data_IF_738502636302
#
_entry.id   IF_738502636302
#
_cell.length_a   1.000
_cell.length_b   1.000
_cell.length_c   1.000
_cell.angle_alpha   90.00
_cell.angle_beta   90.00
_cell.angle_gamma   90.00
#
_symmetry.space_group_name_H-M   'P 1'
#
loop_
_entity.id
_entity.type
_entity.pdbx_description
1 polymer ?
#
# COMPACT_ATOMS: atom_id res chain seq x y z
N UNK A 1 14.91 -65.78 -23.67
CA UNK A 1 15.26 -64.50 -22.90
C UNK A 1 14.03 -63.12 -23.18
N UNK A 2 13.78 -63.27 -22.02
CA UNK A 2 12.78 -62.32 -22.01
C UNK A 2 13.21 -60.78 -22.12
N UNK A 3 12.19 -59.92 -22.82
CA UNK A 3 12.66 -58.76 -23.40
C UNK A 3 12.52 -57.82 -22.70
N UNK A 4 13.45 -56.62 -22.33
CA UNK A 4 13.61 -55.73 -21.57
C UNK A 4 12.10 -54.75 -21.41
N UNK A 5 11.59 -54.91 -20.14
CA UNK A 5 10.53 -53.84 -20.32
C UNK A 5 10.35 -52.09 -20.12
N UNK A 6 9.63 -51.66 -20.59
CA UNK A 6 9.60 -50.23 -21.25
C UNK A 6 10.03 -49.49 -19.68
N UNK A 7 9.75 -49.97 -18.97
CA UNK A 7 10.43 -49.20 -17.45
C UNK A 7 12.25 -49.22 -17.33
N UNK A 8 12.60 -50.24 -17.74
CA UNK A 8 13.95 -50.19 -18.07
C UNK A 8 14.15 -49.85 -18.79
N UNK A 9 13.77 -49.83 -20.00
CA UNK A 9 14.21 -48.92 -21.15
C UNK A 9 14.73 -47.59 -20.57
N UNK A 10 13.18 -46.98 -20.27
CA UNK A 10 13.28 -45.61 -19.71
C UNK A 10 14.52 -44.88 -18.96
N UNK A 11 14.88 -45.86 -18.29
CA UNK A 11 16.32 -45.58 -17.19
C UNK A 11 17.35 -45.92 -17.95
N UNK A 12 17.29 -46.82 -18.62
CA UNK A 12 18.55 -47.18 -19.87
C UNK A 12 18.85 -45.48 -20.71
N UNK A 13 17.77 -45.57 -21.46
CA UNK A 13 17.79 -44.05 -22.12
C UNK A 13 18.43 -42.70 -21.08
N UNK A 14 17.85 -42.93 -20.14
CA UNK A 14 18.11 -41.46 -19.21
C UNK A 14 19.70 -41.97 -18.81
N UNK A 15 20.06 -42.92 -18.62
CA UNK A 15 21.79 -43.25 -18.28
C UNK A 15 22.26 -43.06 -19.55
N UNK A 16 22.14 -43.07 -20.80
CA UNK A 16 22.66 -42.81 -21.86
C UNK A 16 22.70 -41.47 -21.94
N UNK A 17 21.34 -40.75 -22.12
CA UNK A 17 21.87 -39.19 -21.90
C UNK A 17 22.58 -38.60 -20.76
N UNK A 18 22.79 -39.07 -20.10
CA UNK A 18 24.06 -38.58 -18.91
C UNK A 18 24.98 -38.86 -18.83
N UNK A 19 25.68 -39.80 -19.74
CA UNK A 19 26.90 -40.20 -19.97
C UNK A 19 27.36 -39.68 -21.28
N UNK A 20 26.72 -39.76 -22.00
CA UNK A 20 26.85 -39.11 -23.49
C UNK A 20 27.69 -37.76 -23.31
N UNK A 21 27.17 -36.07 -23.00
CA UNK A 21 28.03 -35.43 -22.50
C UNK A 21 29.51 -35.12 -21.38
N UNK A 22 29.26 -36.20 -20.62
CA UNK A 22 30.68 -36.19 -20.01
C UNK A 22 31.83 -37.10 -20.78
N UNK A 23 31.97 -37.59 -22.03
CA UNK A 23 32.97 -37.44 -22.94
C UNK A 23 34.33 -36.45 -23.05
N UNK A 24 33.62 -35.22 -22.59
CA UNK A 24 33.45 -33.78 -23.19
C UNK A 24 34.19 -33.18 -22.21
N UNK A 25 34.05 -33.69 -20.72
CA UNK A 25 34.18 -32.71 -19.54
C UNK A 25 35.71 -33.34 -19.37
N UNK A 26 36.89 -32.35 -18.66
CA UNK A 26 37.94 -31.92 -18.11
C UNK A 26 38.21 -33.36 -16.98
N UNK A 27 39.32 -33.91 -16.55
CA UNK A 27 39.23 -34.96 -16.01
C UNK A 27 38.75 -36.37 -16.38
N UNK A 28 37.88 -36.63 -17.55
CA UNK A 28 36.99 -37.96 -18.02
C UNK A 28 37.28 -38.56 -18.85
N UNK A 29 37.96 -40.06 -19.19
CA UNK A 29 38.31 -40.33 -19.84
C UNK A 29 37.31 -40.70 -20.98
N UNK A 30 37.47 -39.90 -22.21
CA UNK A 30 36.89 -39.99 -23.00
C UNK A 30 36.08 -41.60 -23.95
N UNK A 31 37.52 -42.14 -23.94
CA UNK A 31 37.55 -42.91 -24.72
C UNK A 31 36.71 -44.42 -23.61
N UNK A 32 36.90 -44.33 -22.31
CA UNK A 32 36.40 -45.47 -21.73
C UNK A 32 34.72 -45.18 -21.30
N UNK A 33 34.05 -43.71 -21.33
CA UNK A 33 33.02 -43.24 -21.76
C UNK A 33 32.31 -43.80 -23.06
N UNK A 34 32.79 -43.85 -24.06
CA UNK A 34 32.28 -43.90 -25.03
C UNK A 34 32.15 -45.60 -25.48
N UNK A 35 33.28 -46.38 -24.79
CA UNK A 35 33.01 -48.21 -24.98
C UNK A 35 32.08 -48.09 -23.71
N UNK A 36 31.65 -47.44 -22.78
CA UNK A 36 30.27 -48.21 -21.88
C UNK A 36 28.90 -47.42 -22.73
N UNK A 37 29.02 -46.60 -23.17
CA UNK A 37 27.83 -46.28 -23.79
C UNK A 37 27.34 -47.05 -25.11
N UNK A 38 28.43 -47.22 -25.67
CA UNK A 38 28.29 -48.04 -26.93
C UNK A 38 27.84 -49.76 -26.24
N UNK A 39 28.36 -50.25 -25.25
CA UNK A 39 28.41 -51.63 -24.80
C UNK A 39 26.94 -51.98 -23.80
N UNK A 40 26.26 -50.48 -23.39
CA UNK A 40 24.88 -50.53 -22.85
C UNK A 40 24.07 -50.61 -24.22
N UNK A 41 24.03 -49.83 -25.24
CA UNK A 41 23.18 -49.73 -26.26
C UNK A 41 23.00 -51.00 -27.15
N UNK A 42 24.07 -51.77 -27.14
CA UNK A 42 24.39 -53.13 -27.80
C UNK A 42 24.11 -54.49 -26.85
N UNK A 43 24.27 -54.57 -25.82
CA UNK A 43 23.65 -55.10 -24.27
C UNK A 43 21.83 -55.15 -24.29
N UNK A 44 21.40 -54.27 -24.46
CA UNK A 44 20.01 -53.82 -24.29
C UNK A 44 19.31 -53.26 -25.62
N UNK A 45 19.52 -53.00 -26.81
CA UNK A 45 19.15 -52.53 -27.62
C UNK A 45 18.45 -51.70 -27.75
N UNK A 46 18.96 -49.89 -26.72
CA UNK A 46 18.23 -49.41 -27.04
C UNK A 46 19.05 -47.96 -27.34
N UNK A 47 18.76 -47.15 -28.44
CA UNK A 47 19.67 -46.30 -29.07
C UNK A 47 19.29 -44.88 -28.43
N UNK A 48 19.87 -43.65 -27.56
CA UNK A 48 19.26 -42.24 -26.93
C UNK A 48 19.50 -41.53 -28.02
N UNK A 49 20.08 -41.60 -29.23
CA UNK A 49 19.91 -40.55 -30.62
C UNK A 49 18.29 -41.10 -31.04
N UNK A 50 17.85 -42.49 -30.75
CA UNK A 50 16.42 -42.36 -31.56
C UNK A 50 15.52 -41.69 -30.63
N UNK A 51 14.88 -40.52 -31.47
CA UNK A 51 13.60 -39.97 -31.37
C UNK A 51 12.79 -40.18 -30.87
N UNK A 52 12.03 -40.89 -31.90
CA UNK A 52 10.72 -41.76 -32.02
C UNK A 52 10.61 -42.50 -30.72
N UNK A 53 11.50 -43.37 -30.69
CA UNK A 53 11.72 -44.30 -29.55
C UNK A 53 11.71 -43.05 -27.93
N UNK A 54 12.33 -41.90 -27.88
CA UNK A 54 11.89 -40.92 -27.32
C UNK A 54 10.75 -40.27 -26.58
N UNK A 55 9.89 -39.60 -28.02
CA UNK A 55 8.67 -39.76 -28.02
C UNK A 55 8.13 -40.33 -27.22
N UNK A 56 8.09 -41.57 -27.73
CA UNK A 56 6.73 -42.48 -27.42
C UNK A 56 7.42 -42.94 -25.82
N UNK A 57 8.22 -42.88 -25.31
CA UNK A 57 8.46 -42.93 -23.74
C UNK A 57 8.16 -41.78 -23.14
N UNK A 58 7.92 -40.95 -23.48
CA UNK A 58 7.26 -39.63 -23.08
C UNK A 58 8.68 -39.06 -22.15
N UNK A 59 9.72 -38.70 -22.49
CA UNK A 59 10.92 -38.39 -21.83
C UNK A 59 11.40 -37.05 -22.34
N UNK A 60 11.22 -36.09 -21.13
CA UNK A 60 11.54 -34.99 -21.43
C UNK A 60 13.38 -34.81 -20.82
N UNK A 61 14.17 -33.75 -21.14
CA UNK A 61 15.19 -33.39 -19.90
C UNK A 61 14.87 -33.80 -18.36
N UNK A 62 15.20 -35.24 -18.46
CA UNK A 62 15.56 -35.31 -16.96
C UNK A 62 16.85 -35.18 -16.23
N UNK A 63 17.09 -34.38 -14.82
CA UNK A 63 17.65 -34.24 -14.30
C UNK A 63 18.40 -35.61 -13.35
N UNK A 64 19.48 -35.50 -12.66
CA UNK A 64 20.26 -36.40 -12.45
C UNK A 64 19.38 -37.25 -11.10
N UNK A 65 18.71 -36.66 -10.34
CA UNK A 65 17.52 -37.10 -9.11
C UNK A 65 16.35 -37.94 -10.18
N UNK A 66 16.36 -37.38 -11.17
CA UNK A 66 15.05 -38.02 -11.81
C UNK A 66 15.74 -39.48 -12.30
N UNK A 67 16.95 -39.59 -12.88
CA UNK A 67 17.13 -41.10 -13.16
C UNK A 67 17.73 -41.55 -12.43
N UNK A 68 18.25 -41.22 -11.31
CA UNK A 68 18.54 -42.20 -9.60
C UNK A 68 17.40 -42.68 -9.30
N UNK A 69 16.06 -42.00 -9.19
CA UNK A 69 14.75 -42.03 -8.80
C UNK A 69 14.20 -43.31 -9.34
N UNK A 70 14.71 -43.34 -10.78
CA UNK A 70 13.77 -44.08 -11.34
C UNK A 70 14.56 -45.64 -11.85
N UNK A 71 15.53 -45.59 -11.62
CA UNK A 71 16.59 -46.90 -11.64
C UNK A 71 16.19 -47.19 -9.84
N UNK A 72 16.45 -46.51 -8.81
CA UNK A 72 16.16 -46.85 -7.78
C UNK A 72 14.63 -48.01 -7.57
N UNK A 73 13.43 -47.47 -8.15
CA UNK A 73 12.53 -47.87 -8.48
C UNK A 73 12.52 -49.16 -9.63
N UNK A 74 13.20 -49.25 -10.46
CA UNK A 74 13.04 -50.52 -10.81
C UNK A 74 14.09 -51.06 -10.67
N UNK A 75 14.76 -51.11 -10.04
CA UNK A 75 15.96 -52.66 -9.02
C UNK A 75 14.80 -52.85 -7.95
N UNK A 76 13.84 -52.36 -7.80
CA UNK A 76 13.40 -52.66 -6.70
C UNK A 76 14.61 -52.37 -5.30
N UNK A 77 14.98 -51.46 -5.14
CA UNK A 77 15.93 -51.07 -4.41
C UNK A 77 14.79 -50.28 -3.37
N UNK A 78 14.38 -51.23 -2.27
CA UNK A 78 13.88 -50.25 -1.08
C UNK A 78 15.01 -49.18 -0.65
N UNK A 79 15.00 -48.23 -0.88
CA UNK A 79 15.32 -46.52 -0.77
C UNK A 79 14.27 -46.36 0.51
N UNK A 80 14.73 -46.66 1.57
CA UNK A 80 14.05 -46.42 2.58
C UNK A 80 13.13 -44.95 2.63
N UNK A 81 11.63 -45.30 3.03
CA UNK A 81 10.68 -44.39 2.94
C UNK A 81 11.00 -43.34 1.16
N UNK A 82 9.83 -43.26 0.90
CA UNK A 82 8.59 -42.44 0.30
C UNK A 82 8.82 -41.46 1.64
N UNK A 83 8.97 -40.08 1.73
CA UNK A 83 8.17 -38.87 2.79
C UNK A 83 6.97 -39.72 3.52
N UNK A 84 7.02 -40.61 4.67
CA UNK A 84 6.53 -41.53 5.26
C UNK A 84 5.98 -39.79 6.31
N UNK A 85 4.31 -39.77 5.44
CA UNK A 85 3.61 -39.10 5.68
C UNK A 85 4.18 -38.24 7.59
N UNK A 86 4.23 -36.96 7.09
CA UNK A 86 4.72 -36.40 8.49
C UNK A 86 4.22 -36.07 9.43
N UNK A 87 4.87 -37.13 10.97
CA UNK A 87 3.80 -37.36 11.71
C UNK A 87 2.45 -36.60 12.08
N UNK A 88 1.34 -36.58 12.28
CA UNK A 88 0.45 -35.72 12.41
C UNK A 88 0.92 -34.30 13.44
N UNK A 89 0.98 -35.01 14.64
CA UNK A 89 2.08 -34.30 16.05
C UNK A 89 3.12 -33.62 15.68
N UNK A 90 4.05 -34.38 15.22
CA UNK A 90 5.07 -33.23 14.26
C UNK A 90 4.94 -32.52 13.41
N UNK A 91 4.06 -32.69 12.39
CA UNK A 91 3.46 -31.63 11.47
C UNK A 91 2.62 -30.26 12.24
N UNK A 92 1.81 -30.71 13.17
CA UNK A 92 1.28 -29.48 13.78
C UNK A 92 2.31 -29.14 14.68
N UNK A 93 3.27 -29.52 15.12
CA UNK A 93 4.84 -28.71 15.93
C UNK A 93 5.82 -28.98 15.73
N UNK A 94 5.91 -28.63 14.46
CA UNK A 94 7.70 -28.61 13.66
C UNK A 94 8.36 -28.02 14.72
N UNK A 95 8.47 -26.74 15.42
CA UNK A 95 9.81 -26.26 15.97
C UNK A 95 9.50 -26.99 17.71
N UNK A 96 8.24 -27.29 17.98
CA UNK A 96 8.51 -27.78 19.37
C UNK A 96 9.19 -29.27 19.19
N UNK A 97 9.22 -30.30 18.33
CA UNK A 97 9.69 -31.16 18.13
C UNK A 97 11.34 -30.95 17.45
N UNK A 98 11.62 -30.31 17.09
CA UNK A 98 12.95 -29.77 17.04
C UNK A 98 13.64 -29.04 18.34
N UNK A 99 13.06 -28.19 19.39
CA UNK A 99 13.27 -27.98 20.38
C UNK A 99 13.78 -29.60 21.44
N UNK A 100 12.69 -30.07 21.22
CA UNK A 100 12.35 -31.88 21.91
C UNK A 100 13.40 -32.63 21.72
N UNK A 101 13.98 -32.95 20.15
CA UNK A 101 15.37 -33.25 19.81
C UNK A 101 16.78 -32.75 20.39
N UNK A 102 16.43 -31.84 20.26
CA UNK A 102 18.05 -30.91 20.84
C UNK A 102 18.10 -31.34 21.84
N UNK A 103 17.07 -31.44 23.18
CA UNK A 103 16.82 -31.69 24.82
C UNK A 103 17.29 -33.07 24.95
N UNK A 104 16.68 -33.92 24.24
CA UNK A 104 17.51 -35.04 24.07
C UNK A 104 18.77 -35.41 23.94
N UNK A 105 19.14 -34.83 22.73
CA UNK A 105 20.73 -35.08 22.52
C UNK A 105 21.46 -34.52 23.43
N UNK A 106 21.13 -33.17 23.36
CA UNK A 106 21.88 -32.38 25.27
C UNK A 106 22.08 -33.61 25.96
N UNK A 107 20.76 -34.68 26.81
CA UNK A 107 21.20 -35.36 27.43
C UNK A 107 21.77 -36.62 27.37
N UNK A 108 22.30 -36.78 26.09
CA UNK A 108 22.66 -37.74 25.82
C UNK A 108 21.88 -39.24 25.23
N UNK A 109 21.10 -38.77 24.86
CA UNK A 109 19.80 -39.91 24.52
C UNK A 109 20.09 -40.48 23.35
N UNK A 110 21.16 -40.14 22.28
CA UNK A 110 21.34 -40.63 21.53
C UNK A 110 22.61 -40.68 21.22
N UNK A 111 23.42 -40.62 22.66
CA UNK A 111 25.01 -41.04 22.32
C UNK A 111 25.30 -42.40 22.09
N UNK A 112 26.45 -42.33 21.20
CA UNK A 112 26.65 -43.57 20.25
C UNK A 112 26.23 -44.11 19.51
N UNK A 113 25.04 -43.49 18.97
CA UNK A 113 24.26 -44.11 17.92
C UNK A 113 24.24 -42.72 17.09
N UNK A 114 24.12 -43.44 15.41
CA UNK A 114 24.54 -42.94 14.52
C UNK A 114 23.02 -43.09 13.48
N UNK A 115 22.73 -41.68 13.17
CA UNK A 115 21.68 -41.63 12.04
C UNK A 115 21.66 -42.67 10.95
N UNK A 116 20.50 -42.97 10.85
CA UNK A 116 19.73 -44.20 10.27
C UNK A 116 20.85 -45.87 10.17
N UNK A 117 21.01 -46.20 11.67
CA UNK A 117 20.82 -47.22 12.26
C UNK A 117 19.82 -47.37 12.63
N UNK A 118 19.37 -48.84 12.64
CA UNK A 118 18.23 -49.84 13.25
C UNK A 118 18.39 -49.17 14.89
N UNK A 119 19.73 -48.78 15.70
CA UNK A 119 19.21 -48.33 17.16
C UNK A 119 19.06 -47.00 17.26
N UNK A 120 19.62 -46.24 15.96
CA UNK A 120 18.71 -44.67 16.04
C UNK A 120 17.53 -44.92 15.68
N UNK A 121 17.00 -45.05 15.02
CA UNK A 121 15.31 -45.28 14.76
C UNK A 121 14.15 -46.42 15.53
N UNK A 122 14.80 -46.96 16.79
CA UNK A 122 14.18 -47.29 17.87
C UNK A 122 14.30 -46.06 18.98
N UNK A 123 15.88 -45.47 19.49
CA UNK A 123 15.31 -44.32 19.88
C UNK A 123 14.69 -42.89 19.43
N UNK A 124 14.67 -42.73 18.19
CA UNK A 124 13.81 -41.80 17.00
C UNK A 124 12.27 -42.34 17.79
N UNK A 125 11.70 -43.29 17.46
CA UNK A 125 10.55 -43.90 17.52
C UNK A 125 10.49 -43.66 19.41
N UNK A 126 11.50 -44.12 20.02
CA UNK A 126 11.01 -43.51 21.60
C UNK A 126 10.79 -42.14 22.00
N UNK A 127 11.56 -41.08 21.19
CA UNK A 127 11.19 -39.77 21.32
C UNK A 127 10.36 -39.21 20.64
N UNK A 128 9.66 -40.02 19.58
CA UNK A 128 8.69 -39.60 18.98
C UNK A 128 7.17 -39.83 19.80
N UNK A 129 7.29 -41.26 20.53
CA UNK A 129 6.17 -42.13 21.11
C UNK A 129 5.99 -41.01 22.79
N UNK A 130 7.23 -40.77 23.36
CA UNK A 130 7.11 -39.78 24.27
C UNK A 130 6.63 -38.49 23.92
N UNK A 131 7.44 -38.25 22.86
CA UNK A 131 6.40 -36.84 22.29
C UNK A 131 5.02 -36.37 22.08
N UNK A 132 4.43 -37.50 21.14
CA UNK A 132 3.22 -37.80 21.32
C UNK A 132 2.42 -38.34 22.87
N UNK A 133 2.83 -38.61 23.41
CA UNK A 133 2.71 -38.84 24.80
C UNK A 133 2.27 -37.18 25.68
N UNK A 134 3.31 -36.43 25.45
CA UNK A 134 3.22 -34.97 26.03
C UNK A 134 2.79 -34.11 25.07
N UNK A 135 2.85 -34.01 24.00
CA UNK A 135 2.32 -32.98 23.11
C UNK A 135 1.10 -33.38 22.09
N UNK A 136 0.91 -34.68 21.88
CA UNK A 136 -0.29 -35.45 20.79
C UNK A 136 -1.60 -34.81 21.57
N UNK A 137 -2.71 -35.16 20.85
CA UNK A 137 -3.46 -34.78 20.76
C UNK A 137 -4.98 -34.59 22.03
N UNK A 138 -4.64 -35.99 22.58
CA UNK A 138 -4.99 -36.19 23.77
C UNK A 138 -4.83 -35.85 25.61
N UNK A 139 -3.51 -34.84 25.11
CA UNK A 139 -2.88 -34.25 26.01
C UNK A 139 -2.02 -32.78 26.11
N UNK A 140 -2.22 -32.70 24.30
CA UNK A 140 -1.84 -31.24 24.11
C UNK A 140 -2.61 -30.22 25.76
N UNK A 141 -1.76 -28.92 25.75
CA UNK A 141 -3.05 -27.62 26.42
C UNK A 141 -3.86 -27.59 24.65
N UNK A 142 -5.10 -27.29 25.83
CA UNK A 142 -5.85 -27.32 24.43
C UNK A 142 -5.40 -25.63 23.51
N UNK A 143 -5.32 -26.28 22.20
CA UNK A 143 -5.07 -25.18 21.35
C UNK A 143 -6.19 -24.14 21.38
N UNK A 144 -5.98 -23.34 22.10
CA UNK A 144 -6.88 -22.36 22.73
C UNK A 144 -8.01 -22.28 21.71
N UNK A 145 -9.48 -22.66 22.17
CA UNK A 145 -10.59 -22.62 21.78
C UNK A 145 -10.75 -20.70 20.82
N UNK A 146 -11.54 -21.26 19.73
CA UNK A 146 -11.48 -20.02 19.08
C UNK A 146 -12.01 -18.47 19.95
N UNK A 147 -13.04 -19.09 20.76
CA UNK A 147 -13.32 -18.03 22.35
C UNK A 147 -12.27 -17.80 23.18
N UNK A 148 -11.80 -19.40 23.56
CA UNK A 148 -10.69 -18.45 24.13
C UNK A 148 -9.27 -17.37 23.76
N UNK A 149 -9.05 -17.83 22.59
CA UNK A 149 -7.86 -17.32 21.59
C UNK A 149 -8.80 -15.51 21.37
N UNK A 150 -10.30 -15.29 20.60
CA UNK A 150 -10.70 -14.36 21.33
C UNK A 150 -10.27 -13.30 22.38
N UNK A 151 -11.29 -13.91 23.50
CA UNK A 151 -11.05 -13.87 24.75
C UNK A 151 -9.68 -13.03 25.55
N UNK A 152 -8.66 -13.61 25.08
CA UNK A 152 -7.10 -13.53 25.56
C UNK A 152 -6.66 -12.58 24.79
N UNK A 153 -7.03 -12.34 23.49
CA UNK A 153 -6.59 -11.26 22.43
C UNK A 153 -7.44 -9.78 22.68
N UNK A 154 -8.66 -9.76 23.12
CA UNK A 154 -9.16 -8.71 24.31
C UNK A 154 -8.31 -8.68 25.59
N UNK A 155 -8.18 -9.49 26.09
CA UNK A 155 -7.37 -9.16 27.52
C UNK A 155 -5.69 -8.62 26.90
N UNK A 156 -5.35 -9.18 26.14
CA UNK A 156 -4.34 -8.63 25.49
C UNK A 156 -4.29 -6.72 25.11
N UNK A 157 -5.38 -6.64 24.44
CA UNK A 157 -5.46 -5.10 24.09
C UNK A 157 -5.89 -4.74 25.05
N UNK A 158 -6.65 -4.93 26.17
CA UNK A 158 -7.02 -3.97 27.47
C UNK A 158 -5.54 -3.74 28.42
N UNK A 159 -4.77 -4.64 28.27
CA UNK A 159 -3.51 -4.79 28.57
C UNK A 159 -2.42 -3.66 27.70
N UNK A 160 -2.40 -3.77 26.12
CA UNK A 160 -1.98 -2.69 25.72
C UNK A 160 -2.48 -1.35 25.85
N UNK A 161 -3.92 -0.79 25.94
CA UNK A 161 -4.41 0.33 26.39
C UNK A 161 -3.99 0.84 27.50
N UNK A 162 -3.44 -0.17 28.29
CA UNK A 162 -2.72 0.56 29.59
C UNK A 162 -1.36 0.78 29.81
N UNK A 163 -0.82 0.24 28.87
CA UNK A 163 0.84 0.49 28.39
C UNK A 163 0.47 1.76 27.53
N UNK A 164 -0.14 1.78 26.40
CA UNK A 164 -0.26 2.85 26.11
C UNK A 164 -1.12 4.44 27.06
N UNK A 165 -1.70 4.24 27.88
CA UNK A 165 -1.87 5.51 28.56
C UNK A 165 -0.75 5.45 29.65
N UNK A 166 0.15 4.75 29.97
CA UNK A 166 1.55 5.02 30.59
C UNK A 166 2.64 5.67 29.65
N UNK A 167 2.52 5.79 28.56
CA UNK A 167 3.41 5.91 27.63
C UNK A 167 4.37 5.33 27.06
N UNK A 168 4.23 3.81 27.39
CA UNK A 168 5.02 2.53 26.76
C UNK A 168 4.61 2.12 25.51
N UNK A 169 4.60 2.69 24.96
CA UNK A 169 4.66 2.64 23.50
C UNK A 169 5.10 1.09 22.81
N UNK A 170 6.13 1.19 23.18
CA UNK A 170 7.07 -0.35 23.05
C UNK A 170 6.41 -1.73 23.11
N UNK A 171 5.74 -1.28 24.57
CA UNK A 171 5.03 -2.64 25.31
C UNK A 171 3.68 -2.67 24.71
N UNK A 172 3.43 -1.49 24.52
CA UNK A 172 1.62 -1.30 23.66
C UNK A 172 1.96 -2.13 22.27
N UNK A 173 2.89 -1.79 21.63
CA UNK A 173 2.97 -2.50 20.22
C UNK A 173 2.92 -3.35 20.39
N UNK A 174 4.23 -4.01 21.17
CA UNK A 174 4.07 -5.68 21.32
C UNK A 174 2.53 -6.23 21.63
N UNK A 175 1.73 -5.89 22.72
CA UNK A 175 0.45 -6.30 23.67
C UNK A 175 -0.53 -6.33 22.30
N UNK A 176 -0.18 -5.23 21.18
CA UNK A 176 -1.50 -5.16 20.16
C UNK A 176 -0.70 -6.47 19.59
N UNK A 177 0.16 -6.61 19.39
CA UNK A 177 0.67 -7.68 18.25
C UNK A 177 0.62 -8.57 18.29
N UNK A 178 0.78 -9.04 19.91
CA UNK A 178 -0.03 -10.65 20.43
C UNK A 178 -1.62 -10.76 20.48
N UNK A 179 -2.30 -10.03 20.23
CA UNK A 179 -3.38 -9.89 20.03
C UNK A 179 -4.15 -10.53 18.56
N UNK A 180 -3.46 -9.29 17.67
CA UNK A 180 -4.00 -9.69 16.20
C UNK A 180 -3.21 -11.29 16.00
N UNK A 181 -1.96 -11.48 16.69
CA UNK A 181 -1.53 -13.06 16.58
C UNK A 181 -2.65 -13.85 16.75
N UNK A 182 -3.34 -13.63 17.67
CA UNK A 182 -4.54 -14.35 18.17
C UNK A 182 -5.66 -14.48 17.54
N UNK A 183 -5.80 -13.16 17.13
CA UNK A 183 -7.31 -12.95 16.30
C UNK A 183 -6.84 -12.18 15.35
N UNK A 184 -6.68 -12.66 14.15
CA UNK A 184 -6.20 -11.52 12.84
C UNK A 184 -6.96 -11.23 11.95
N UNK A 185 -8.48 -12.17 11.84
CA UNK A 185 -9.32 -11.79 11.57
C UNK A 185 -11.01 -11.96 12.36
N UNK A 186 -10.91 -11.61 13.73
CA UNK A 186 -11.80 -12.01 14.63
C UNK A 186 -12.46 -10.76 14.62
N UNK A 187 -13.49 -10.21 15.76
CA UNK A 187 -14.48 -9.49 15.36
C UNK A 187 -14.63 -8.04 16.02
N UNK A 188 -12.91 -7.51 16.69
CA UNK A 188 -12.30 -7.10 16.89
C UNK A 188 -10.98 -6.78 16.57
N UNK A 189 -10.49 -7.26 15.77
CA UNK A 189 -9.43 -7.23 15.07
C UNK A 189 -9.18 -6.00 14.36
N UNK A 190 -10.39 -5.55 13.75
CA UNK A 190 -9.87 -4.31 13.10
C UNK A 190 -9.51 -2.73 14.50
N UNK A 191 -10.08 -2.87 15.68
CA UNK A 191 -9.84 -2.22 16.95
C UNK A 191 -8.29 -2.44 17.31
N UNK A 192 -7.57 -3.64 17.13
CA UNK A 192 -6.53 -4.11 17.67
C UNK A 192 -5.31 -3.35 16.69
N UNK A 193 -5.32 -3.83 15.31
CA UNK A 193 -4.73 -2.96 14.42
C UNK A 193 -4.86 -1.56 14.70
N UNK A 194 -5.75 -0.78 14.57
CA UNK A 194 -6.07 0.79 14.97
C UNK A 194 -5.26 1.28 16.06
N UNK A 195 -5.16 0.02 17.29
CA UNK A 195 -4.95 0.84 18.16
C UNK A 195 -3.23 0.51 18.33
N UNK A 196 -2.78 -0.16 17.54
CA UNK A 196 -1.32 -0.83 17.25
C UNK A 196 -1.00 0.37 16.22
N UNK A 197 -1.63 0.60 15.63
CA UNK A 197 -0.98 1.80 14.77
C UNK A 197 -0.97 2.87 15.63
N UNK A 198 -1.81 3.30 16.53
CA UNK A 198 -1.79 4.43 17.31
C UNK A 198 -0.78 4.52 18.32
N UNK A 199 0.00 3.14 18.61
CA UNK A 199 1.10 3.35 19.06
C UNK A 199 2.68 3.36 18.48
N UNK A 200 2.55 3.14 17.63
CA UNK A 200 3.30 2.83 16.07
C UNK A 200 3.57 4.63 15.94
N UNK A 201 2.49 5.39 16.01
CA UNK A 201 2.68 6.92 15.74
C UNK A 201 3.31 7.22 16.82
N UNK A 202 3.30 7.06 17.85
CA UNK A 202 4.60 7.54 18.90
C UNK A 202 5.76 7.31 19.03
N UNK A 203 6.37 6.19 18.39
CA UNK A 203 7.36 5.37 17.61
C UNK A 203 7.60 6.05 16.53
N UNK A 204 7.09 6.63 15.99
CA UNK A 204 7.33 7.72 14.88
C UNK A 204 7.16 6.38 13.52
N UNK A 205 6.57 5.00 13.46
CA UNK A 205 7.36 3.85 12.60
C UNK A 205 5.92 4.35 11.35
N UNK A 206 6.02 5.04 10.48
CA UNK A 206 4.59 5.68 9.82
C UNK A 206 4.22 4.53 8.89
N UNK A 207 5.26 4.31 7.63
CA UNK A 207 4.58 3.21 6.88
C UNK A 207 4.02 2.45 7.79
N UNK A 208 4.05 1.48 8.87
CA UNK A 208 3.70 0.24 9.91
C UNK A 208 2.22 0.97 9.61
N UNK A 209 1.77 2.39 10.07
CA UNK A 209 0.74 3.04 10.48
C UNK A 209 -0.08 2.95 9.42
N UNK A 210 0.40 3.17 8.65
CA UNK A 210 -0.43 3.02 7.02
C UNK A 210 -0.61 1.51 7.13
N UNK A 211 0.17 0.85 7.27
CA UNK A 211 -0.20 -0.72 6.23
C UNK A 211 -1.68 -1.32 7.73
N UNK A 212 -1.08 -1.03 8.74
CA UNK A 212 -1.84 -1.29 9.90
C UNK A 212 -3.35 -0.53 9.75
N UNK A 213 -3.63 0.61 9.47
CA UNK A 213 -4.69 1.49 9.51
C UNK A 213 -5.62 0.46 8.33
N UNK A 214 -5.00 0.66 6.83
CA UNK A 214 -5.59 0.25 5.49
C UNK A 214 -6.09 -1.64 5.92
N UNK A 215 -5.38 -2.20 6.32
CA UNK A 215 -6.46 -3.63 7.05
C UNK A 215 -7.13 -3.36 8.18
N UNK A 216 -6.90 -2.14 9.15
CA UNK A 216 -8.26 -2.12 9.92
C UNK A 216 -9.19 -1.30 9.00
N UNK A 217 -9.34 -0.88 8.11
CA UNK A 217 -10.21 -0.90 6.96
C UNK A 217 -10.83 -1.71 6.23
N UNK A 218 -9.88 -2.27 5.62
CA UNK A 218 -10.51 -3.16 5.66
C UNK A 218 -11.33 -4.51 6.21
N UNK A 219 -10.92 -4.37 6.99
CA UNK A 219 -11.78 -5.39 8.03
C UNK A 219 -13.20 -4.88 8.56
N UNK A 220 -13.33 -3.38 8.95
CA UNK A 220 -14.15 -2.62 9.17
C UNK A 220 -14.16 -1.51 8.62
N UNK A 221 -14.99 -1.45 7.42
CA UNK A 221 -14.94 0.15 6.75
C UNK A 221 -15.31 1.00 7.33
N UNK A 222 -16.56 0.77 8.37
CA UNK A 222 -17.11 1.83 9.14
C UNK A 222 -16.52 2.62 10.06
N UNK A 223 -15.12 1.91 10.34
CA UNK A 223 -14.15 2.50 11.98
C UNK A 223 -12.98 3.63 11.59
N UNK A 224 -13.70 4.88 11.75
CA UNK A 224 -13.21 6.20 11.36
C UNK A 224 -11.97 6.66 12.17
N UNK A 225 -11.87 5.67 12.82
CA UNK A 225 -10.67 5.98 14.09
C UNK A 225 -9.27 5.15 13.13
N UNK A 226 -9.48 4.34 12.41
CA UNK A 226 -8.89 4.04 11.30
C UNK A 226 -8.06 5.06 10.44
N UNK A 227 -9.04 5.82 9.61
CA UNK A 227 -8.93 7.08 8.49
C UNK A 227 -8.08 8.24 9.37
N UNK A 228 -8.69 8.64 10.36
CA UNK A 228 -8.05 9.26 11.29
C UNK A 228 -6.81 9.20 11.37
N UNK A 229 -6.10 7.65 11.71
CA UNK A 229 -4.72 7.82 11.89
C UNK A 229 -4.22 7.63 10.30
N UNK A 230 -4.44 7.31 9.20
CA UNK A 230 -3.97 6.89 7.95
C UNK A 230 -3.91 8.40 7.51
N UNK A 231 -4.40 9.11 7.44
CA UNK A 231 -4.53 10.70 7.28
C UNK A 231 -3.40 11.29 8.16
N UNK A 232 -3.62 11.18 9.55
CA UNK A 232 -1.91 11.81 10.17
C UNK A 232 -0.94 10.86 9.63
N UNK A 233 -0.63 9.76 9.75
CA UNK A 233 0.20 9.07 8.85
C UNK A 233 0.96 9.69 7.57
N UNK A 234 0.51 9.75 6.44
CA UNK A 234 0.34 10.50 5.31
C UNK A 234 0.95 12.00 5.64
N UNK A 235 0.36 12.57 6.89
CA UNK A 235 0.76 14.19 6.83
C UNK A 235 2.05 13.69 7.46
N UNK A 236 2.83 12.72 8.15
CA UNK A 236 4.17 12.63 9.20
C UNK A 236 5.34 12.51 7.45
N UNK A 237 4.51 11.33 7.00
CA UNK A 237 5.09 11.30 5.53
C UNK A 237 5.71 12.17 4.29
N UNK A 238 4.60 13.07 4.58
CA UNK A 238 4.61 14.41 3.55
C UNK A 238 3.39 13.85 2.43
N UNK A 239 2.84 13.08 2.46
CA UNK A 239 2.14 12.86 1.50
C UNK A 239 0.67 13.50 1.73
N UNK A 240 1.12 14.72 1.02
CA UNK A 240 -0.33 15.79 1.94
C UNK A 240 -1.44 15.23 0.59
N UNK A 241 -1.32 14.54 -0.27
CA UNK A 241 -2.95 14.24 -1.35
C UNK A 241 -3.06 13.19 -0.95
N UNK A 242 -2.57 12.14 0.08
CA UNK A 242 -2.91 10.83 0.53
C UNK A 242 -3.38 11.21 1.66
N UNK A 243 -3.13 12.32 2.34
CA UNK A 243 -3.54 12.35 3.45
C UNK A 243 -5.21 13.20 3.70
N UNK A 244 -5.43 14.49 2.89
CA UNK A 244 -6.60 14.88 2.15
C UNK A 244 -7.52 13.61 2.08
N UNK A 245 -7.26 12.75 0.86
CA UNK A 245 -7.91 11.45 1.08
C UNK A 245 -8.42 10.59 1.87
N UNK A 246 -7.38 10.27 2.76
CA UNK A 246 -7.84 9.55 4.06
C UNK A 246 -8.46 10.35 5.14
N UNK A 247 -8.11 11.37 5.40
CA UNK A 247 -8.98 12.41 5.89
C UNK A 247 -11.13 12.15 5.31
N UNK A 248 -10.71 12.47 4.13
CA UNK A 248 -12.22 12.92 3.27
C UNK A 248 -12.95 11.98 3.15
N UNK A 249 -12.41 10.47 3.14
CA UNK A 249 -13.11 9.23 3.14
C UNK A 249 -13.34 8.89 4.87
N UNK A 250 -12.51 9.72 5.70
CA UNK A 250 -13.35 9.40 7.62
C UNK A 250 -14.08 10.34 7.46
N UNK A 251 -14.15 11.05 7.00
CA UNK A 251 -15.67 12.20 7.02
C UNK A 251 -16.99 11.51 6.31
N UNK A 252 -17.24 11.18 5.30
CA UNK A 252 -18.01 10.37 4.28
C UNK A 252 -18.17 9.05 5.48
N UNK A 253 -17.19 8.88 6.15
CA UNK A 253 -18.04 7.25 7.50
C UNK A 253 -18.54 8.31 8.87
N UNK A 254 -17.87 9.18 8.86
CA UNK A 254 -18.32 9.85 10.31
C UNK A 254 -18.29 11.07 9.73
N UNK A 255 -19.73 12.43 9.20
CA UNK A 255 -18.84 13.73 9.18
C UNK A 255 -18.80 14.43 10.20
N UNK A 256 -19.12 14.09 11.51
CA UNK A 256 -18.76 15.39 12.66
C UNK A 256 -17.62 14.55 13.13
N UNK A 257 -16.32 13.95 12.93
CA UNK A 257 -15.37 13.21 13.41
C UNK A 257 -14.47 14.51 13.36
N UNK A 258 -13.81 14.81 14.48
CA UNK A 258 -12.95 16.17 14.82
C UNK A 258 -11.75 15.82 14.07
N UNK A 259 -10.99 14.86 14.35
CA UNK A 259 -9.75 14.79 14.09
C UNK A 259 -9.78 14.49 12.61
N UNK A 260 -10.76 13.92 11.74
CA UNK A 260 -10.62 14.04 10.23
C UNK A 260 -11.13 15.23 10.24
N UNK A 261 -11.97 16.10 10.79
CA UNK A 261 -12.25 17.69 9.82
C UNK A 261 -10.95 18.56 10.20
N UNK A 262 -10.09 18.50 11.34
CA UNK A 262 -9.29 19.28 12.09
C UNK A 262 -7.67 18.78 10.82
N UNK A 263 -7.55 17.40 10.71
CA UNK A 263 -6.70 16.64 9.96
C UNK A 263 -6.72 17.50 8.54
N UNK A 264 -8.16 17.36 7.95
CA UNK A 264 -8.19 17.62 6.52
C UNK A 264 -7.94 19.27 6.42
N UNK A 265 -8.51 20.14 7.75
CA UNK A 265 -7.70 21.63 7.79
C UNK A 265 -6.37 21.79 7.14
N UNK A 266 -5.64 20.90 8.44
CA UNK A 266 -4.07 20.95 7.89
C UNK A 266 -3.73 20.57 7.23
N UNK A 267 -3.86 19.60 6.24
CA UNK A 267 -4.08 19.00 5.18
C UNK A 267 -3.40 20.33 3.68
N UNK A 268 -5.04 20.45 3.75
CA UNK A 268 -5.17 21.40 3.03
C UNK A 268 -4.39 22.93 3.31
N UNK A 269 -4.29 23.63 4.24
CA UNK A 269 -3.03 24.56 4.57
C UNK A 269 -1.81 23.99 4.19
N UNK A 270 -1.15 22.91 4.41
CA UNK A 270 0.07 22.39 4.04
C UNK A 270 0.12 22.51 2.79
N UNK A 271 -1.03 21.56 1.62
CA UNK A 271 -1.16 21.69 -0.02
C UNK A 271 -1.39 23.43 -0.26
N UNK A 272 -1.73 24.09 0.81
CA UNK A 272 -1.45 25.62 -0.33
C UNK A 272 -0.08 26.31 0.22
N UNK A 273 0.29 26.10 1.28
CA UNK A 273 2.06 26.71 1.54
C UNK A 273 3.22 25.83 0.63
N UNK A 274 2.49 24.67 0.24
CA UNK A 274 3.38 23.92 -0.89
C UNK A 274 3.59 24.85 -2.42
N UNK A 275 2.16 25.25 -2.60
CA UNK A 275 1.91 25.64 -4.24
C UNK A 275 2.32 27.14 -4.17
N UNK A 276 2.22 27.87 -2.86
CA UNK A 276 2.91 29.21 -2.77
C UNK A 276 4.26 29.41 -2.88
N UNK A 277 4.64 28.15 -2.53
CA UNK A 277 6.49 28.23 -2.34
C UNK A 277 6.99 27.85 -4.02
N UNK A 278 6.21 26.95 -4.62
CA UNK A 278 6.51 26.79 -5.71
C UNK A 278 5.98 27.68 -6.84
N UNK A 279 5.57 28.88 -6.74
CA UNK A 279 5.00 29.41 -7.57
C UNK A 279 6.51 30.22 -8.37
N UNK A 280 6.75 30.44 -9.17
CA UNK A 280 7.53 31.24 -9.62
C UNK A 280 7.61 33.03 -9.05
N UNK A 281 8.80 33.44 -9.13
CA UNK A 281 8.76 35.27 -8.53
C UNK A 281 8.15 35.80 -9.55
N UNK A 282 6.89 36.40 -9.34
CA UNK A 282 5.86 37.46 -9.91
C UNK A 282 7.21 38.44 -11.02
N UNK A 283 7.07 38.44 -12.05
CA UNK A 283 7.96 38.55 -13.47
C UNK A 283 7.41 40.38 -12.86
N UNK A 284 7.79 41.32 -11.87
CA UNK A 284 8.05 42.57 -12.21
C UNK A 284 7.31 43.29 -11.21
N UNK A 285 7.82 44.17 -10.52
CA UNK A 285 7.57 44.94 -9.51
C UNK A 285 7.19 45.28 -7.67
N UNK A 286 8.36 45.60 -7.46
CA UNK A 286 8.20 46.13 -5.75
C UNK A 286 7.12 46.01 -5.23
N UNK A 287 6.96 45.29 -4.07
CA UNK A 287 6.37 45.54 -2.67
C UNK A 287 5.03 45.86 -2.74
N UNK A 288 4.56 44.38 -2.35
CA UNK A 288 3.51 44.49 -0.80
C UNK A 288 3.36 43.24 -0.62
N UNK A 289 3.44 42.84 1.17
CA UNK A 289 2.87 41.26 1.27
C UNK A 289 1.56 41.17 0.79
N UNK A 290 1.18 40.02 0.31
CA UNK A 290 -0.31 39.10 0.76
C UNK A 290 -1.19 39.66 1.52
N UNK A 291 -2.31 40.58 1.33
CA UNK A 291 -3.06 40.93 2.32
C UNK A 291 -4.46 39.62 2.29
N UNK A 292 -3.79 38.72 1.71
CA UNK A 292 -5.14 38.09 2.39
C UNK A 292 -5.26 37.20 3.34
N UNK A 293 -3.79 37.66 4.06
CA UNK A 293 -3.71 36.89 5.90
C UNK A 293 -4.55 37.95 6.64
N UNK A 294 -4.53 39.18 6.62
CA UNK A 294 -5.28 40.22 7.17
C UNK A 294 -6.89 40.08 6.83
N UNK A 295 -7.10 39.58 5.94
CA UNK A 295 -8.70 39.66 5.37
C UNK A 295 -9.43 38.14 6.54
N UNK A 296 -8.48 37.41 6.92
CA UNK A 296 -9.03 36.36 8.44
C UNK A 296 -8.58 37.30 9.99
N UNK A 297 -8.19 38.04 9.95
CA UNK A 297 -8.10 38.76 11.11
C UNK A 297 -8.96 40.33 11.13
N UNK A 298 -9.55 40.33 9.89
CA UNK A 298 -10.48 41.41 10.18
C UNK A 298 -11.78 41.76 9.60
N UNK A 299 -12.16 40.46 10.04
CA UNK A 299 -13.61 39.99 9.82
C UNK A 299 -14.06 38.55 9.01
N UNK A 300 -14.20 37.30 9.69
CA UNK A 300 -14.69 37.00 9.55
C UNK A 300 -16.29 36.51 9.71
N UNK A 301 -17.02 36.95 9.05
CA UNK A 301 -18.85 37.18 9.37
C UNK A 301 -19.33 36.32 10.53
N UNK A 302 -19.74 37.07 11.66
CA UNK A 302 -20.00 36.18 12.64
C UNK A 302 -19.74 37.49 14.27
N UNK A 303 -20.41 38.47 14.05
CA UNK A 303 -21.05 38.88 15.72
C UNK A 303 -20.40 39.03 16.72
N UNK A 304 -19.42 40.28 17.00
CA UNK A 304 -19.06 40.31 18.47
C UNK A 304 -18.35 41.94 18.61
N UNK A 305 -19.13 42.58 18.90
CA UNK A 305 -18.88 44.31 19.64
C UNK A 305 -17.07 44.59 20.03
N UNK A 306 -15.84 45.02 19.15
CA UNK A 306 -15.43 45.98 19.31
C UNK A 306 -14.98 47.39 18.38
N UNK A 307 -15.35 48.15 18.99
CA UNK A 307 -15.88 49.47 18.47
C UNK A 307 -14.11 50.47 18.32
N UNK A 308 -13.98 51.38 17.50
CA UNK A 308 -13.35 51.84 17.00
C UNK A 308 -12.35 52.94 17.96
N UNK A 309 -12.74 52.63 19.27
CA UNK A 309 -11.68 53.04 20.40
C UNK A 309 -10.26 52.49 20.77
N UNK A 310 -10.67 50.59 20.46
CA UNK A 310 -9.33 50.06 20.67
C UNK A 310 -8.22 50.31 19.38
N UNK A 311 -9.08 51.11 18.36
CA UNK A 311 -7.83 51.11 17.21
C UNK A 311 -7.28 52.21 17.32
N UNK A 312 -7.30 53.27 18.46
CA UNK A 312 -6.76 54.32 18.58
C UNK A 312 -5.83 54.60 19.64
N UNK A 313 -5.72 53.67 20.43
CA UNK A 313 -4.88 52.65 21.29
C UNK A 313 -3.45 52.60 20.86
N UNK A 314 -3.28 52.43 19.31
CA UNK A 314 -2.61 50.92 19.11
C UNK A 314 -1.18 51.91 18.80
N UNK A 315 0.13 51.89 19.34
CA UNK A 315 1.13 52.23 19.33
C UNK A 315 2.13 52.27 17.82
N UNK A 316 1.44 51.25 16.82
CA UNK A 316 2.04 51.38 16.12
C UNK A 316 0.98 52.04 14.57
N UNK A 317 -0.38 52.37 15.23
CA UNK A 317 -1.26 53.31 14.21
C UNK A 317 -0.70 54.83 14.34
N UNK A 318 -0.11 55.23 15.78
CA UNK A 318 0.26 56.43 16.26
C UNK A 318 1.74 56.70 15.50
N UNK A 319 2.48 55.13 15.24
CA UNK A 319 4.04 55.89 14.76
C UNK A 319 3.26 56.11 13.42
N UNK A 320 2.24 55.09 12.80
CA UNK A 320 1.73 55.20 11.13
C UNK A 320 1.16 56.57 11.15
N UNK A 321 0.52 57.23 11.84
CA UNK A 321 -0.20 58.35 11.64
C UNK A 321 0.37 59.46 11.98
N UNK A 322 1.51 59.61 13.04
CA UNK A 322 2.87 60.27 12.81
C UNK A 322 3.78 60.62 11.92
N UNK A 323 4.16 59.47 10.73
CA UNK A 323 4.40 59.13 9.70
C UNK A 323 4.43 59.78 8.34
N UNK A 324 2.59 59.81 8.89
CA UNK A 324 1.80 60.59 7.55
C UNK A 324 1.39 61.71 7.73
N UNK A 325 1.47 62.09 9.16
CA UNK A 325 1.66 63.83 8.71
C UNK A 325 2.84 64.40 8.86
N UNK A 326 4.08 63.61 8.63
CA UNK A 326 5.53 63.91 8.45
C UNK A 326 5.71 63.94 6.68
N UNK A 327 4.66 63.34 6.08
CA UNK A 327 4.59 63.08 4.66
C UNK A 327 4.00 64.76 3.91
N UNK A 328 4.78 65.42 2.88
CA UNK A 328 4.76 66.00 2.49
C UNK A 328 3.29 66.14 1.35
N UNK A 329 3.15 65.13 0.49
CA UNK A 329 2.66 64.77 -0.63
C UNK A 329 0.93 64.35 0.02
N UNK A 330 0.88 64.09 1.63
CA UNK A 330 -0.12 63.80 1.99
C UNK A 330 -0.66 65.01 2.63
N UNK A 331 -0.03 65.77 3.28
CA UNK A 331 -0.99 67.61 3.16
C UNK A 331 -0.94 67.82 2.05
N UNK A 332 -0.46 68.02 0.90
CA UNK A 332 -0.82 68.45 -0.08
C UNK A 332 -2.07 67.95 -0.83
N UNK A 333 -2.40 66.49 -0.47
CA UNK A 333 -3.79 65.10 -0.90
C UNK A 333 -4.92 66.29 -0.02
N UNK A 334 -4.19 66.59 1.33
CA UNK A 334 -5.40 66.92 2.66
C UNK A 334 -5.48 68.20 1.86
N UNK A 335 -5.03 69.27 1.63
CA UNK A 335 -5.05 70.63 1.60
C UNK A 335 -5.68 70.64 -0.45
N UNK A 336 -5.89 69.65 -0.66
CA UNK A 336 -6.88 69.57 -1.72
C UNK A 336 -8.05 68.83 -1.90
N UNK A 337 -8.31 67.68 -0.34
CA UNK A 337 -9.49 67.47 -0.42
C UNK A 337 -10.41 68.31 0.41
N UNK A 338 -9.69 69.51 1.18
CA UNK A 338 -10.41 70.38 1.76
C UNK A 338 -11.04 71.68 1.06
N UNK A 339 -10.44 71.63 -0.43
CA UNK A 339 -10.72 72.67 -1.27
C UNK A 339 -11.63 71.66 -1.95
N UNK A 340 -12.50 70.92 -2.17
CA UNK A 340 -13.63 70.18 -2.86
C UNK A 340 -13.86 69.02 -2.51
N UNK A 341 -15.06 69.57 -1.30
CA UNK A 341 -15.57 68.51 -0.56
C UNK A 341 -16.46 67.06 -0.96
N UNK A 342 -16.51 67.30 -2.44
CA UNK A 342 -17.47 66.52 -3.47
C UNK A 342 -16.61 65.45 -3.52
N UNK A 343 -15.68 65.40 -3.79
CA UNK A 343 -14.64 64.32 -3.74
C UNK A 343 -15.07 63.12 -2.82
N UNK A 344 -14.85 63.19 -1.84
CA UNK A 344 -14.95 62.29 -0.79
C UNK A 344 -16.30 61.26 -1.06
N UNK A 345 -17.49 61.87 -1.34
CA UNK A 345 -18.95 61.53 -1.92
C UNK A 345 -18.50 60.50 -2.93
N UNK A 346 -17.85 61.04 -4.23
CA UNK A 346 -17.48 60.29 -5.60
C UNK A 346 -16.71 58.98 -5.46
N UNK A 347 -15.11 58.75 -4.26
CA UNK A 347 -14.90 57.98 -3.69
C UNK A 347 -15.41 57.05 -2.73
N UNK A 348 -16.64 57.17 -2.27
CA UNK A 348 -16.95 56.15 -1.31
C UNK A 348 -18.11 55.37 -2.51
N UNK A 349 -18.91 56.40 -3.53
CA UNK A 349 -19.46 55.40 -4.49
C UNK A 349 -19.15 54.61 -5.36
N UNK A 350 -17.86 55.04 -5.62
CA UNK A 350 -16.79 53.91 -6.03
C UNK A 350 -16.25 52.57 -5.80
N UNK A 351 -16.74 53.07 -4.37
CA UNK A 351 -16.36 51.53 -3.44
C UNK A 351 -17.68 50.55 -2.90
N UNK A 352 -18.99 51.60 -3.10
CA UNK A 352 -19.55 50.87 -2.40
C UNK A 352 -20.54 50.22 -3.45
N UNK A 353 -20.46 49.83 -4.62
CA UNK A 353 -21.13 49.32 -5.64
C UNK A 353 -20.66 48.88 -6.68
N UNK A 354 -21.02 47.52 -7.15
CA UNK A 354 -20.87 47.45 -8.67
C UNK A 354 -19.76 47.08 -9.61
N UNK A 355 -18.53 46.11 -9.01
CA UNK A 355 -17.76 45.75 -9.85
C UNK A 355 -18.08 45.38 -11.22
N UNK A 356 -18.51 45.77 -12.35
CA UNK A 356 -18.43 45.06 -13.52
C UNK A 356 -17.86 46.20 -14.92
N UNK A 357 -16.87 45.33 -15.63
CA UNK A 357 -15.90 45.66 -16.45
C UNK A 357 -14.27 45.45 -17.01
N UNK A 358 -14.57 44.10 -17.18
CA UNK A 358 -13.38 43.02 -18.02
C UNK A 358 -13.74 41.90 -18.68
N UNK A 359 -14.59 41.95 -19.37
CA UNK A 359 -15.20 40.68 -20.40
C UNK A 359 -13.87 39.55 -20.44
N UNK A 360 -14.65 38.36 -19.52
CA UNK A 360 -14.46 37.04 -20.15
C UNK A 360 -15.77 36.83 -20.57
N UNK A 361 -16.03 35.75 -21.76
CA UNK A 361 -17.20 35.00 -22.09
C UNK A 361 -18.01 34.61 -20.60
N UNK A 362 -19.44 35.20 -21.16
CA UNK A 362 -19.99 34.24 -20.15
C UNK A 362 -20.59 32.84 -20.00
N UNK A 363 -19.76 32.03 -19.84
CA UNK A 363 -19.82 30.40 -19.52
C UNK A 363 -21.24 30.02 -19.19
N UNK A 364 -22.09 30.56 -18.44
CA UNK A 364 -23.77 30.79 -18.51
C UNK A 364 -24.31 30.18 -19.39
N UNK A 365 -23.95 30.92 -20.46
CA UNK A 365 -24.41 30.40 -22.26
C UNK A 365 -23.87 28.88 -22.90
N UNK A 366 -23.03 28.60 -22.17
CA UNK A 366 -22.62 27.13 -22.79
C UNK A 366 -23.33 26.11 -21.92
N UNK A 367 -23.98 26.08 -20.67
CA UNK A 367 -24.36 25.58 -20.40
C UNK A 367 -26.48 25.51 -20.76
N UNK A 368 -26.48 25.61 -21.85
CA UNK A 368 -27.89 25.46 -21.95
C UNK A 368 -28.41 23.93 -22.71
N UNK A 369 -29.30 23.59 -22.06
CA UNK A 369 -29.38 21.77 -22.82
C UNK A 369 -29.13 22.18 -24.31
N UNK A 370 -29.61 23.17 -24.98
CA UNK A 370 -29.47 23.10 -26.60
C UNK A 370 -28.16 23.29 -27.22
N UNK A 371 -27.43 24.12 -26.20
CA UNK A 371 -25.57 23.98 -26.43
C UNK A 371 -24.74 22.53 -26.02
N UNK A 372 -25.15 22.30 -25.13
CA UNK A 372 -24.72 20.53 -24.68
C UNK A 372 -25.04 19.69 -25.77
N UNK A 373 -26.54 19.34 -26.32
CA UNK A 373 -26.46 18.56 -27.38
C UNK A 373 -26.08 18.69 -28.52
N UNK A 374 -25.91 20.11 -29.47
CA UNK A 374 -25.15 20.17 -30.51
C UNK A 374 -23.80 19.90 -30.16
N UNK A 375 -23.00 20.04 -28.78
CA UNK A 375 -21.88 19.75 -28.47
C UNK A 375 -21.30 18.40 -28.51
N UNK A 376 -22.69 17.62 -28.13
CA UNK A 376 -22.68 16.14 -28.32
C UNK A 376 -22.37 15.38 -29.70
N UNK A 377 -23.32 16.36 -30.47
CA UNK A 377 -23.39 15.66 -31.89
C UNK A 377 -22.10 16.03 -32.90
N UNK A 378 -21.19 16.87 -32.35
CA UNK A 378 -20.24 17.50 -33.55
C UNK A 378 -18.89 16.73 -33.60
N UNK A 379 -19.16 16.32 -35.41
CA UNK A 379 -17.92 15.78 -36.13
C UNK A 379 -16.08 15.55 -34.93
N UNK A 380 -16.11 16.57 -34.10
CA UNK A 380 -14.82 16.50 -33.73
C UNK A 380 -14.67 16.19 -31.91
N UNK A 381 -16.08 15.87 -31.22
CA UNK A 381 -16.25 15.40 -30.20
C UNK A 381 -16.57 13.66 -30.72
N UNK A 382 -17.80 13.21 -31.90
CA UNK A 382 -17.22 11.70 -32.03
C UNK A 382 -15.65 11.34 -32.51
N UNK A 383 -15.29 12.23 -32.98
CA UNK A 383 -13.88 11.46 -33.44
C UNK A 383 -12.99 11.12 -31.97
N UNK A 384 -13.24 11.49 -31.17
CA UNK A 384 -12.59 11.98 -29.73
C UNK A 384 -13.38 10.88 -28.85
N UNK A 385 -14.36 10.22 -29.40
CA UNK A 385 -14.81 9.31 -28.82
C UNK A 385 -14.23 7.99 -29.23
N UNK A 386 -13.32 7.87 -29.88
CA UNK A 386 -12.77 6.57 -30.75
C UNK A 386 -11.22 6.59 -29.93
N UNK A 387 -10.84 8.10 -29.07
CA UNK A 387 -9.38 8.03 -28.60
C UNK A 387 -9.18 7.31 -27.51
N UNK A 388 -8.54 6.04 -26.92
CA UNK A 388 -8.44 5.60 -25.98
C UNK A 388 -8.47 6.67 -24.63
N UNK A 389 -7.56 7.43 -24.84
CA UNK A 389 -7.38 8.64 -23.63
C UNK A 389 -8.65 9.26 -23.18
N UNK A 390 -9.43 9.49 -24.57
CA UNK A 390 -11.04 10.03 -23.59
C UNK A 390 -12.23 9.29 -23.54
N UNK A 391 -12.17 7.81 -23.93
CA UNK A 391 -12.87 6.58 -23.94
C UNK A 391 -13.78 7.08 -22.67
N UNK A 392 -13.07 6.65 -21.42
CA UNK A 392 -13.45 6.70 -20.18
C UNK A 392 -14.11 7.81 -19.93
N UNK A 393 -13.60 8.91 -20.08
CA UNK A 393 -13.92 10.70 -19.84
C UNK A 393 -15.55 10.80 -20.61
N UNK A 394 -15.71 10.39 -21.59
CA UNK A 394 -16.98 10.45 -22.50
C UNK A 394 -18.01 9.28 -21.74
N UNK A 395 -17.44 8.19 -21.52
CA UNK A 395 -18.45 7.42 -21.18
C UNK A 395 -19.20 7.57 -19.94
N UNK A 396 -18.19 8.38 -18.69
CA UNK A 396 -18.50 8.96 -17.65
C UNK A 396 -19.62 9.98 -17.76
N UNK A 397 -19.12 10.96 -18.88
CA UNK A 397 -20.16 11.91 -18.70
C UNK A 397 -21.23 11.69 -19.58
N UNK A 398 -21.28 10.34 -20.76
CA UNK A 398 -23.12 9.79 -21.18
C UNK A 398 -23.32 9.15 -19.53
N UNK A 399 -22.64 8.62 -18.61
CA UNK A 399 -23.31 7.54 -17.82
C UNK A 399 -24.10 8.36 -16.59
N UNK A 400 -23.16 9.31 -16.25
CA UNK A 400 -23.13 10.22 -15.17
C UNK A 400 -23.26 11.77 -14.66
N UNK A 401 -23.00 11.97 -16.19
CA UNK A 401 -22.95 13.71 -16.61
C UNK A 401 -21.90 14.49 -16.54
N UNK A 402 -22.18 15.70 -16.27
CA UNK A 402 -20.24 16.79 -16.52
C UNK A 402 -19.76 16.63 -14.73
N UNK A 403 -20.35 15.96 -13.54
CA UNK A 403 -19.84 15.76 -12.24
C UNK A 403 -18.75 14.84 -12.57
N UNK A 404 -19.51 13.38 -13.20
CA UNK A 404 -18.79 12.35 -12.97
C UNK A 404 -17.53 12.38 -13.93
N UNK A 405 -17.88 13.29 -15.01
CA UNK A 405 -16.48 13.42 -15.74
C UNK A 405 -15.16 14.24 -15.41
N UNK A 406 -15.74 14.88 -14.20
CA UNK A 406 -14.58 15.69 -13.79
C UNK A 406 -13.66 15.44 -13.27
N UNK A 407 -13.45 13.90 -12.62
CA UNK A 407 -12.45 13.12 -12.19
C UNK A 407 -11.51 13.03 -13.21
N UNK A 408 -11.72 12.46 -14.58
CA UNK A 408 -10.95 12.73 -15.69
C UNK A 408 -10.28 14.17 -15.67
N UNK A 409 -10.16 15.15 -15.37
CA UNK A 409 -9.93 16.12 -15.74
C UNK A 409 -8.36 16.67 -14.53
N UNK A 410 -8.23 15.23 -13.78
CA UNK A 410 -7.12 15.53 -13.20
C UNK A 410 -6.13 14.76 -14.15
N UNK A 411 -6.46 14.07 -15.11
CA UNK A 411 -5.52 13.14 -16.39
C UNK A 411 -5.21 14.54 -16.82
N UNK A 412 -4.00 15.03 -16.99
CA UNK A 412 -3.26 15.88 -17.85
C UNK A 412 -3.79 15.77 -19.62
N UNK A 413 -3.47 14.88 -20.09
CA UNK A 413 -3.51 14.48 -21.77
C UNK A 413 -5.33 14.35 -21.41
N UNK A 414 -6.14 14.02 -21.18
CA UNK A 414 -7.86 14.71 -20.88
C UNK A 414 -7.87 15.97 -20.91
N UNK A 415 -7.29 16.76 -19.62
CA UNK A 415 -7.45 17.76 -19.88
C UNK A 415 -6.96 18.60 -21.36
N UNK A 416 -5.46 18.34 -21.75
CA UNK A 416 -4.91 19.14 -22.86
C UNK A 416 -6.38 18.80 -24.11
N UNK A 417 -6.63 17.79 -24.15
CA UNK A 417 -7.25 17.57 -25.17
C UNK A 417 -9.17 18.49 -25.48
N UNK A 418 -9.66 18.39 -24.09
CA UNK A 418 -10.73 19.09 -23.83
C UNK A 418 -10.09 20.61 -24.05
N UNK A 419 -9.04 20.61 -23.71
CA UNK A 419 -8.54 22.12 -23.72
C UNK A 419 -8.32 23.11 -25.46
N UNK A 420 -7.75 21.50 -26.16
CA UNK A 420 -7.75 21.69 -27.40
C UNK A 420 -8.80 22.17 -28.55
N UNK A 421 -10.36 21.22 -28.04
CA UNK A 421 -11.39 20.92 -28.41
C UNK A 421 -12.02 22.45 -27.89
N UNK A 422 -11.89 23.09 -27.01
CA UNK A 422 -12.18 24.23 -26.64
C UNK A 422 -11.79 25.66 -27.12
N UNK A 423 -10.60 25.56 -27.43
CA UNK A 423 -9.82 26.63 -28.34
C UNK A 423 -9.95 26.65 -29.61
N UNK A 424 -10.34 25.24 -30.28
CA UNK A 424 -10.56 25.18 -31.98
C UNK A 424 -12.10 25.30 -32.14
N UNK A 425 -12.91 25.65 -31.61
CA UNK A 425 -14.64 26.08 -31.28
C UNK A 425 -14.83 27.34 -31.12
N UNK A 426 -13.77 27.85 -31.31
CA UNK A 426 -13.99 29.63 -30.95
C UNK A 426 -13.14 30.44 -32.61
N UNK A 427 -12.51 29.57 -33.19
CA UNK A 427 -12.49 30.11 -34.64
C UNK A 427 -13.68 29.64 -35.30
#
# INVERSE_FOLDING_TARGET
MGGITEAEKVLLFSVLEFLAPLSGKDGVDAAKVQAGVKSLQEAFNVNPSDAALKQRLGLKNHSLLDIFTAGSKSLQLVTSSAPAAEDPVIAANPGLWQKWLAKLEAKGFFNGVSPGTSEYDDLYKKALSKFKEKFGSDKAPPSLSKEEKEAKAETLKASGNAALSAKDYAKAEQLYSEAIALSPAGPNSHIYLSNLAAAQMYLEKYDDVVDNCEKSIELNPKYVKAYSRLGAAYLQLEDIDLAIDAFSRGLEVDPTNDMCKSGLHDARNRQSHLQTRNAPPPAGGGGMPDLSALAGMMGGAGGGAGGLAGLMSNPAMQQMAAQMMQNPQMMAMAQNMMKDPAALSRMMGSMGGGGGGGGAPDLSSLLTPEAIESFRHSPQVNAMRGDPVMAEFFDDMDQGGPQAAMRHMSNPAVAAKLQGLLSNNMM
#
